data_IF_594383805989
#
_entry.id   IF_594383805989
#
_cell.length_a   1.000
_cell.length_b   1.000
_cell.length_c   1.000
_cell.angle_alpha   90.00
_cell.angle_beta   90.00
_cell.angle_gamma   90.00
#
_symmetry.space_group_name_H-M   'P 1'
#
loop_
_entity.id
_entity.type
_entity.pdbx_description
1 polymer ?
#
# COMPACT_ATOMS: atom_id res chain seq x y z
N UNK A 1 -8.57 -12.30 10.25
CA UNK A 1 -7.47 -12.15 10.33
C UNK A 1 -7.05 -10.81 11.14
N UNK A 2 -7.38 -10.76 12.57
CA UNK A 2 -6.83 -9.73 13.40
C UNK A 2 -5.51 -9.53 13.70
N UNK A 3 -4.88 -10.60 13.62
CA UNK A 3 -2.70 -10.83 13.89
C UNK A 3 -2.64 -10.17 12.49
N UNK A 4 -3.28 -10.38 11.59
CA UNK A 4 -2.93 -10.22 10.15
C UNK A 4 -3.20 -8.36 10.11
N UNK A 5 -3.89 -7.67 10.41
CA UNK A 5 -4.50 -6.69 10.76
C UNK A 5 -3.76 -5.51 11.58
N UNK A 6 -3.27 -6.20 12.84
CA UNK A 6 -2.65 -6.10 13.95
C UNK A 6 -0.65 -5.48 13.51
N UNK A 7 -0.48 -6.45 13.04
CA UNK A 7 0.99 -6.92 12.37
C UNK A 7 0.69 -5.68 11.46
N UNK A 8 0.02 -5.56 10.49
CA UNK A 8 -0.08 -4.30 9.10
C UNK A 8 -0.12 -3.20 9.85
N UNK A 9 -0.62 -3.14 10.72
CA UNK A 9 -0.85 -1.44 11.27
C UNK A 9 0.03 -1.45 12.05
N UNK A 10 0.92 -2.44 12.75
CA UNK A 10 2.29 -1.99 13.45
C UNK A 10 3.57 -1.28 12.28
N UNK A 11 3.73 -2.64 11.80
CA UNK A 11 4.40 -1.98 10.45
C UNK A 11 4.00 -0.52 9.62
N UNK A 12 2.94 -0.35 9.33
CA UNK A 12 1.94 0.95 9.08
C UNK A 12 2.80 2.34 9.94
N UNK A 13 2.53 2.19 11.26
CA UNK A 13 3.42 2.87 12.19
C UNK A 13 4.68 3.27 11.97
N UNK A 14 5.72 1.65 12.53
CA UNK A 14 6.57 1.72 12.25
C UNK A 14 7.53 2.80 11.05
N UNK A 15 7.01 2.34 9.92
CA UNK A 15 7.42 2.49 8.57
C UNK A 15 7.14 4.63 8.43
N UNK A 16 6.21 5.02 9.19
CA UNK A 16 5.79 6.82 8.97
C UNK A 16 7.16 6.54 10.26
N UNK A 17 7.26 6.16 11.36
CA UNK A 17 8.91 6.81 11.94
C UNK A 17 9.94 6.72 11.31
N UNK A 18 10.12 5.63 10.73
CA UNK A 18 11.21 5.79 9.56
C UNK A 18 11.50 6.56 9.26
N UNK A 19 10.36 7.06 8.66
CA UNK A 19 10.54 8.03 7.24
C UNK A 19 11.17 9.31 7.49
N UNK A 20 10.74 9.54 8.84
CA UNK A 20 11.96 11.08 9.37
C UNK A 20 13.46 10.42 9.54
N UNK A 21 13.92 9.18 9.38
CA UNK A 21 15.53 9.09 8.86
C UNK A 21 15.58 8.78 7.22
N UNK A 22 14.45 8.50 6.74
CA UNK A 22 14.81 8.58 5.10
C UNK A 22 14.94 7.36 4.48
N UNK A 23 16.37 7.01 4.59
CA UNK A 23 16.80 5.80 4.50
C UNK A 23 16.77 4.26 4.57
N UNK A 24 16.04 4.58 5.97
CA UNK A 24 15.50 3.45 6.76
C UNK A 24 13.77 3.71 6.66
N UNK A 25 13.13 4.71 6.03
CA UNK A 25 11.82 4.77 5.92
C UNK A 25 11.59 4.17 4.58
N UNK A 26 12.21 4.74 3.59
CA UNK A 26 11.98 3.93 1.76
C UNK A 26 12.30 1.96 2.06
N UNK A 27 13.37 1.79 3.02
CA UNK A 27 13.48 -0.14 3.10
C UNK A 27 11.86 -0.64 3.76
N UNK A 28 12.00 -0.06 4.47
CA UNK A 28 10.55 -0.60 5.75
C UNK A 28 9.33 -0.10 5.00
N UNK A 29 8.99 0.83 3.89
CA UNK A 29 8.12 1.31 3.12
C UNK A 29 7.84 0.08 1.80
N UNK A 30 8.87 -0.75 1.25
CA UNK A 30 9.08 -1.70 0.39
C UNK A 30 8.63 -2.83 1.07
N UNK A 31 9.06 -3.05 2.41
CA UNK A 31 8.94 -4.19 3.27
C UNK A 31 7.12 -3.84 3.43
N UNK A 32 6.60 -3.20 3.71
CA UNK A 32 5.35 -3.12 4.04
C UNK A 32 4.33 -3.14 2.67
N UNK A 33 4.71 -2.79 1.57
CA UNK A 33 4.33 -2.62 0.49
C UNK A 33 4.32 -3.86 -0.27
N UNK A 34 5.51 -5.00 0.34
CA UNK A 34 5.37 -6.24 -0.20
C UNK A 34 4.47 -7.27 0.47
N UNK A 35 3.97 -7.03 1.78
CA UNK A 35 3.62 -7.42 2.70
C UNK A 35 2.19 -7.34 2.51
N UNK A 36 1.73 -6.08 1.70
CA UNK A 36 0.74 -5.32 2.44
C UNK A 36 -0.19 -6.25 0.33
N UNK A 37 1.00 -6.58 -0.18
CA UNK A 37 0.56 -7.09 -1.67
C UNK A 37 0.06 -8.78 -1.60
N UNK A 38 1.16 -9.37 -1.10
CA UNK A 38 0.81 -10.77 -0.05
C UNK A 38 -0.37 -10.70 0.37
N UNK A 39 -1.12 -10.18 1.56
CA UNK A 39 -2.32 -9.84 2.57
C UNK A 39 -3.43 -9.43 1.18
N UNK A 40 -3.05 -8.73 0.32
CA UNK A 40 -4.06 -8.37 -0.80
C UNK A 40 -4.49 -9.55 -1.40
N UNK A 41 -3.45 -10.42 -1.94
CA UNK A 41 -3.83 -11.35 -3.06
C UNK A 41 -4.51 -12.59 -1.92
N UNK A 42 -3.90 -12.95 -0.93
CA UNK A 42 -4.39 -13.79 0.14
C UNK A 42 -5.90 -13.32 0.19
N UNK A 43 -6.61 -12.44 0.20
CA UNK A 43 -8.04 -11.63 0.59
C UNK A 43 -8.78 -11.36 -0.61
N UNK A 44 -7.98 -11.37 -1.94
CA UNK A 44 -8.26 -11.86 -3.80
C UNK A 44 -8.77 -12.92 -3.96
N UNK A 45 -7.84 -14.11 -3.26
CA UNK A 45 -8.42 -15.30 -3.52
C UNK A 45 -9.71 -15.63 -2.76
N UNK A 46 -10.17 -15.22 -1.42
CA UNK A 46 -11.07 -15.30 -0.67
C UNK A 46 -12.28 -14.51 -0.86
N UNK A 47 -12.21 -13.81 -1.73
CA UNK A 47 -13.13 -12.69 -2.28
C UNK A 47 -14.69 -12.97 -2.34
N UNK A 48 -14.89 -13.89 -2.25
CA UNK A 48 -16.44 -14.74 -1.83
C UNK A 48 -16.80 -14.56 -0.78
N UNK A 49 -16.03 -14.30 0.29
CA UNK A 49 -16.56 -14.13 1.49
C UNK A 49 -16.97 -12.52 2.34
N UNK A 50 -16.46 -11.79 1.44
CA UNK A 50 -16.17 -10.28 1.46
C UNK A 50 -17.79 -9.72 1.04
N UNK A 51 -17.68 -8.87 2.08
CA UNK A 51 -19.40 -8.23 1.95
C UNK A 51 -19.02 -7.18 0.43
N UNK A 52 -20.18 -7.30 0.04
CA UNK A 52 -20.34 -6.33 -1.26
C UNK A 52 -19.48 -4.61 -1.71
N UNK A 53 -19.40 -4.35 -0.09
CA UNK A 53 -18.80 -2.50 0.05
C UNK A 53 -17.22 -3.06 0.13
N UNK A 54 -16.48 -3.74 0.83
CA UNK A 54 -15.61 -4.68 0.85
C UNK A 54 -14.56 -4.97 0.01
N UNK A 55 -15.40 -5.74 -1.07
CA UNK A 55 -15.22 -6.12 -2.67
C UNK A 55 -15.22 -5.35 -3.51
N UNK A 56 -15.45 -3.83 -3.62
CA UNK A 56 -15.05 -2.88 -4.16
C UNK A 56 -13.76 -2.42 -3.91
N UNK A 57 -13.43 -2.19 -2.43
CA UNK A 57 -12.67 -1.72 -1.43
C UNK A 57 -11.38 -2.66 -1.90
N UNK A 58 -11.39 -3.56 -2.11
CA UNK A 58 -10.12 -4.49 -2.74
C UNK A 58 -9.95 -4.20 -4.24
N UNK A 59 -11.06 -3.94 -4.92
CA UNK A 59 -10.87 -3.64 -6.28
C UNK A 59 -10.67 -2.58 -6.19
N UNK A 60 -10.64 -1.42 -5.83
CA UNK A 60 -9.76 0.09 -5.89
C UNK A 60 -8.51 -0.06 -5.25
N UNK A 61 -8.22 -0.94 -4.31
CA UNK A 61 -7.10 -1.27 -4.01
C UNK A 61 -5.79 -1.40 -4.94
N UNK A 62 -6.61 -2.69 -5.95
CA UNK A 62 -5.88 -3.20 -6.94
C UNK A 62 -5.76 -2.36 -8.43
N UNK A 63 -6.53 -1.23 -8.68
CA UNK A 63 -6.66 -0.39 -8.84
C UNK A 63 -5.43 0.65 -8.88
N UNK A 64 -5.39 1.31 -8.01
CA UNK A 64 -4.68 2.11 -6.90
C UNK A 64 -2.99 2.12 -7.26
N UNK A 65 -3.16 0.27 -7.29
CA UNK A 65 -1.45 -0.42 -7.05
C UNK A 65 -1.29 -0.07 -9.01
N UNK A 66 -2.34 -0.67 -9.94
CA UNK A 66 -1.80 -0.63 -11.15
C UNK A 66 -1.35 0.38 -11.75
N UNK A 67 -2.22 1.77 -11.17
CA UNK A 67 -2.07 2.84 -11.53
C UNK A 67 -0.72 3.42 -11.44
N UNK A 68 -0.23 2.93 -10.05
CA UNK A 68 0.71 3.43 -9.01
C UNK A 68 2.09 2.87 -9.87
N UNK A 69 1.93 1.54 -10.14
CA UNK A 69 3.16 0.90 -11.03
C UNK A 69 3.40 1.29 -12.62
N UNK A 70 1.81 1.63 -13.31
CA UNK A 70 1.69 2.22 -14.19
C UNK A 70 2.92 3.49 -14.74
N UNK A 71 2.66 4.45 -13.71
CA UNK A 71 2.80 6.18 -13.78
C UNK A 71 4.26 5.54 -13.57
N UNK A 72 4.59 4.69 -12.50
CA UNK A 72 6.17 4.80 -11.62
C UNK A 72 7.03 4.05 -12.94
N UNK A 73 6.62 3.01 -13.98
CA UNK A 73 7.41 2.15 -14.84
C UNK A 73 7.73 3.40 -16.23
N UNK A 74 6.37 4.18 -15.99
CA UNK A 74 6.27 5.43 -17.53
C UNK A 74 7.75 6.41 -17.12
N UNK A 75 7.55 6.89 -15.59
CA UNK A 75 8.34 8.26 -15.29
C UNK A 75 10.04 7.51 -14.91
N UNK A 76 9.94 6.35 -14.91
CA UNK A 76 11.09 5.57 -14.73
C UNK A 76 12.33 5.22 -16.39
N UNK A 77 10.95 5.18 -17.40
CA UNK A 77 11.37 5.10 -18.65
C UNK A 77 11.34 6.33 -19.68
N UNK A 78 11.07 7.64 -19.05
CA UNK A 78 10.73 8.60 -19.84
C UNK A 78 12.61 9.38 -18.64
N UNK A 79 12.68 10.54 -19.77
CA UNK A 79 14.45 10.73 -19.71
C UNK A 79 14.40 11.50 -18.64
N UNK A 80 15.61 11.17 -18.24
CA UNK A 80 16.39 11.44 -16.02
C UNK A 80 15.90 12.60 -16.35
N UNK A 81 15.37 13.89 -16.44
CA UNK A 81 15.30 15.21 -16.68
C UNK A 81 14.01 15.05 -15.61
N UNK A 82 12.80 14.31 -15.92
CA UNK A 82 11.69 14.30 -14.78
C UNK A 82 12.11 13.66 -13.91
N UNK A 83 12.69 12.63 -13.47
CA UNK A 83 13.41 11.68 -12.29
C UNK A 83 14.12 12.90 -11.34
N UNK A 84 15.19 14.23 -12.24
CA UNK A 84 15.89 14.84 -11.37
C UNK A 84 14.83 15.76 -10.69
N UNK A 85 13.80 16.22 -10.81
CA UNK A 85 12.89 17.20 -10.24
C UNK A 85 12.18 16.72 -8.77
N UNK A 86 13.02 16.93 -8.05
CA UNK A 86 12.89 16.24 -6.26
C UNK A 86 11.19 16.45 -5.91
N UNK A 87 10.38 17.26 -6.59
CA UNK A 87 8.87 17.18 -6.13
C UNK A 87 8.24 15.86 -6.54
N UNK A 88 8.36 15.74 -7.92
CA UNK A 88 8.42 14.25 -8.42
C UNK A 88 8.66 13.41 -7.61
N UNK A 89 9.98 13.34 -7.76
CA UNK A 89 10.59 12.06 -6.82
C UNK A 89 10.15 11.55 -5.55
N UNK A 90 9.59 13.03 -4.51
CA UNK A 90 9.42 12.45 -3.30
C UNK A 90 8.28 12.38 -3.33
N UNK A 91 7.46 12.67 -4.37
CA UNK A 91 5.58 12.26 -4.65
C UNK A 91 5.24 10.82 -4.50
N UNK A 92 6.14 11.09 -5.93
CA UNK A 92 6.28 9.53 -6.45
C UNK A 92 6.55 7.81 -5.22
N UNK A 93 7.93 8.44 -4.92
CA UNK A 93 8.66 7.51 -4.38
C UNK A 93 8.20 7.37 -2.43
N UNK A 94 7.50 8.12 -2.16
CA UNK A 94 7.16 8.48 -0.63
C UNK A 94 6.06 8.56 -0.71
N UNK A 95 5.20 9.44 -1.35
CA UNK A 95 4.06 9.98 -0.43
C UNK A 95 2.64 9.15 -1.10
N UNK A 96 3.09 8.76 -2.72
CA UNK A 96 2.25 8.22 -3.26
C UNK A 96 1.98 6.42 -2.44
N UNK A 97 2.99 5.89 -2.33
CA UNK A 97 2.57 4.53 -1.76
C UNK A 97 1.87 4.51 -0.69
N UNK A 98 2.79 5.73 0.46
CA UNK A 98 2.35 5.47 1.89
C UNK A 98 0.34 5.81 1.86
N UNK A 99 0.01 6.62 0.61
CA UNK A 99 -1.41 7.04 0.47
C UNK A 99 -1.78 5.77 0.82
N UNK A 100 -1.74 4.49 -0.60
CA UNK A 100 -2.09 3.73 -0.97
C UNK A 100 -2.21 2.46 0.13
N UNK A 101 -0.61 2.59 1.05
CA UNK A 101 -0.71 1.92 2.40
C UNK A 101 -1.56 1.75 3.30
N UNK A 102 -1.93 3.32 3.31
CA UNK A 102 -2.84 3.60 4.38
C UNK A 102 -4.35 3.43 4.33
N UNK A 103 -4.72 3.46 3.03
CA UNK A 103 -6.07 3.18 2.20
C UNK A 103 -5.82 1.52 2.36
N UNK A 104 -5.15 0.62 2.17
CA UNK A 104 -5.28 -0.63 2.70
C UNK A 104 -5.31 -1.22 3.46
N UNK A 105 -4.36 -0.63 4.73
CA UNK A 105 -4.98 -0.66 6.34
C UNK A 105 -5.94 -0.26 6.85
N UNK A 106 -6.95 0.82 5.81
CA UNK A 106 -8.19 0.87 6.54
C UNK A 106 -8.68 0.20 6.13
N UNK A 107 -9.01 -0.57 5.03
CA UNK A 107 -9.71 -1.39 4.26
C UNK A 107 -9.59 -3.09 5.03
N UNK A 108 -8.69 -3.61 5.34
CA UNK A 108 -8.02 -4.68 5.92
C UNK A 108 -8.60 -4.71 7.81
N UNK A 109 -8.73 -3.45 8.22
CA UNK A 109 -9.01 -3.28 9.73
C UNK A 109 -10.70 -2.82 9.46
N UNK A 110 -11.21 -3.10 8.47
CA UNK A 110 -12.95 -2.87 8.11
C UNK A 110 -12.98 -4.58 7.98
N UNK A 111 -12.21 -5.44 6.80
CA UNK A 111 -12.35 -6.95 6.92
C UNK A 111 -12.03 -7.33 7.88
N UNK A 112 -10.88 -7.33 8.79
CA UNK A 112 -11.02 -8.04 10.37
C UNK A 112 -12.13 -7.96 10.61
N UNK A 113 -12.77 -6.87 11.08
CA UNK A 113 -14.32 -6.38 12.09
C UNK A 113 -15.50 -7.53 10.97
N UNK A 114 -15.39 -7.68 9.86
CA UNK A 114 -16.42 -8.18 9.22
C UNK A 114 -16.10 -9.67 9.65
N UNK A 115 -14.85 -9.96 9.67
CA UNK A 115 -14.59 -11.76 9.98
C UNK A 115 -15.11 -11.87 11.51
N UNK A 116 -15.21 -10.90 12.24
CA UNK A 116 -15.53 -11.23 13.78
C UNK A 116 -16.99 -11.75 14.09
N UNK A 117 -17.86 -11.16 13.59
CA UNK A 117 -19.39 -11.41 13.21
C UNK A 117 -19.96 -12.73 12.48
#
# INVERSE_FOLDING_TARGET
MKIVNKINKALLIITIILDFTIIFGLYAQILLGFIQLCIALYISYNFKRLEKKLKYQIINYWIYVFIYFSFFTYLFLEDKSIMDNYIIMITSIIITPMIIATYFTITLNKIAYQNEK
#
